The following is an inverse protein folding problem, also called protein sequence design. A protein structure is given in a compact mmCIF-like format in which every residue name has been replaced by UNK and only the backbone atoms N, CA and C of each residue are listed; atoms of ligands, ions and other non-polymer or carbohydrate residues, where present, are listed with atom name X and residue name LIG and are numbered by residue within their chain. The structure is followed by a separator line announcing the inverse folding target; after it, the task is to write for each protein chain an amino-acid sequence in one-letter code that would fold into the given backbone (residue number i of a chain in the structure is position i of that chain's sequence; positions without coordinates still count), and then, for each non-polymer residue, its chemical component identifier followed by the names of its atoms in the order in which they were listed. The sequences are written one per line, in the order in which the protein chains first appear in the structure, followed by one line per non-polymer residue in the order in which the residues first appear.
data_IF_949697232633
#
_entry.id   IF_949697232633
#
_cell.length_a   1.000
_cell.length_b   1.000
_cell.length_c   1.000
_cell.angle_alpha   90.00
_cell.angle_beta   90.00
_cell.angle_gamma   90.00
#
_symmetry.space_group_name_H-M   'P 1'
#
loop_
_entity.id
_entity.type
_entity.pdbx_description
1 polymer ?
#
# COMPACT_ATOMS: atom_id res chain seq x y z
N UNK A 1 -31.26 -0.26 3.16
CA UNK A 1 -29.91 -0.11 2.05
C UNK A 1 -28.87 0.74 3.40
N UNK A 2 -27.72 0.10 2.77
CA UNK A 2 -26.36 0.92 3.04
C UNK A 2 -26.20 2.17 2.21
N UNK A 3 -26.11 3.49 2.66
CA UNK A 3 -25.79 4.75 2.35
C UNK A 3 -24.23 5.00 2.05
N UNK A 4 -23.79 5.03 0.68
CA UNK A 4 -22.15 5.03 0.39
C UNK A 4 -22.03 5.97 -0.78
N UNK A 5 -21.45 7.04 0.66
CA UNK A 5 -20.83 7.90 -0.69
C UNK A 5 -19.82 7.99 -1.45
N UNK A 6 -19.91 8.21 -3.02
CA UNK A 6 -18.76 7.65 -4.00
C UNK A 6 -18.37 9.16 -4.49
N UNK A 7 -16.85 9.08 -4.40
CA UNK A 7 -16.40 10.64 -5.47
C UNK A 7 -14.77 10.22 -5.71
N UNK A 8 -14.18 11.03 -6.36
CA UNK A 8 -13.15 10.81 -6.94
C UNK A 8 -12.27 12.06 -7.14
N UNK A 9 -11.26 12.24 -7.12
CA UNK A 9 -10.32 13.35 -7.03
C UNK A 9 -8.89 12.63 -7.53
N UNK A 10 -8.46 12.91 -9.13
CA UNK A 10 -7.66 12.08 -9.59
C UNK A 10 -6.67 13.10 -10.06
N UNK A 11 -5.14 13.02 -9.46
CA UNK A 11 -3.79 13.90 -10.38
C UNK A 11 -2.37 13.42 -9.58
N UNK A 12 -2.01 13.45 -10.36
CA UNK A 12 -0.20 12.92 -10.43
C UNK A 12 0.81 14.35 -10.31
N UNK A 13 1.24 14.08 -9.60
CA UNK A 13 2.36 15.73 -9.21
C UNK A 13 3.56 15.45 -9.43
N UNK A 14 4.37 15.97 -10.23
CA UNK A 14 5.73 16.31 -10.64
C UNK A 14 5.85 17.77 -9.58
N UNK A 15 6.60 17.71 -8.52
CA UNK A 15 7.14 19.10 -7.86
C UNK A 15 8.31 19.44 -8.65
N UNK A 16 8.69 18.96 -9.90
CA UNK A 16 9.71 19.78 -11.31
C UNK A 16 8.93 20.41 -12.06
N UNK A 17 7.62 20.25 -12.43
CA UNK A 17 6.88 20.64 -13.48
C UNK A 17 6.31 21.97 -13.10
N UNK A 18 6.69 22.79 -14.30
CA UNK A 18 6.14 24.51 -14.66
C UNK A 18 4.57 24.78 -14.78
N UNK A 19 3.96 23.91 -15.08
CA UNK A 19 2.66 23.74 -15.37
C UNK A 19 2.15 23.24 -14.41
N UNK A 20 0.79 24.20 -13.69
CA UNK A 20 -0.24 23.86 -12.64
C UNK A 20 -1.01 22.89 -12.76
N UNK A 21 -1.90 22.39 -11.96
CA UNK A 21 -2.98 21.94 -12.00
C UNK A 21 -4.18 22.92 -11.65
N UNK A 22 -4.71 23.53 -12.50
CA UNK A 22 -5.76 24.32 -12.17
C UNK A 22 -7.19 24.03 -11.84
N UNK A 23 -7.66 24.58 -11.67
CA UNK A 23 -9.30 24.07 -11.72
C UNK A 23 -10.10 24.03 -13.03
N UNK A 24 -9.47 24.64 -13.68
CA UNK A 24 -10.14 24.11 -15.54
C UNK A 24 -9.48 23.31 -16.04
N UNK A 25 -8.39 22.97 -15.62
CA UNK A 25 -7.47 21.27 -16.21
C UNK A 25 -8.58 20.43 -15.64
N UNK A 26 -9.00 19.96 -14.54
CA UNK A 26 -10.22 19.55 -14.01
C UNK A 26 -11.33 19.16 -14.52
N UNK A 27 -11.60 20.60 -15.40
CA UNK A 27 -13.04 20.65 -15.63
C UNK A 27 -12.76 19.84 -17.47
N UNK A 28 -12.07 20.07 -18.37
CA UNK A 28 -11.02 19.68 -19.22
C UNK A 28 -11.64 18.09 -19.07
N UNK A 29 -12.20 17.35 -20.08
CA UNK A 29 -11.57 15.92 -20.71
C UNK A 29 -10.39 15.82 -21.15
N UNK A 30 -10.07 14.28 -20.88
CA UNK A 30 -8.45 13.96 -21.26
C UNK A 30 -8.92 12.73 -22.13
N UNK A 31 -7.75 11.79 -22.10
CA UNK A 31 -8.31 10.31 -22.46
C UNK A 31 -9.27 9.55 -20.89
N UNK A 32 -9.96 10.38 -20.27
CA UNK A 32 -10.85 10.54 -19.17
C UNK A 32 -11.82 11.66 -19.14
N UNK A 33 -13.52 11.54 -18.55
CA UNK A 33 -13.80 12.86 -18.42
C UNK A 33 -13.57 13.26 -18.04
N UNK A 34 -14.04 14.87 -18.36
CA UNK A 34 -13.58 15.79 -16.65
C UNK A 34 -14.73 16.11 -16.06
N UNK A 35 -14.58 17.04 -15.01
CA UNK A 35 -15.31 16.30 -14.02
C UNK A 35 -16.73 16.50 -14.00
N UNK A 36 -17.24 15.51 -13.26
CA UNK A 36 -18.68 15.08 -13.19
C UNK A 36 -19.35 15.06 -12.03
N UNK A 37 -20.60 15.35 -11.86
CA UNK A 37 -21.65 15.45 -10.40
C UNK A 37 -22.45 14.97 -10.45
N UNK A 38 -22.59 14.56 -9.17
CA UNK A 38 -23.95 13.48 -9.05
C UNK A 38 -24.28 12.31 -9.80
N UNK A 39 -25.65 12.07 -10.65
CA UNK A 39 -25.55 11.09 -11.30
C UNK A 39 -24.55 10.92 -12.34
N UNK A 40 -24.40 11.97 -13.13
CA UNK A 40 -22.97 11.81 -14.15
C UNK A 40 -21.51 11.31 -13.81
N UNK A 41 -21.60 11.14 -12.56
CA UNK A 41 -20.63 10.15 -12.30
C UNK A 41 -20.91 8.86 -12.65
N UNK A 42 -22.24 8.00 -12.30
CA UNK A 42 -22.33 6.73 -12.50
C UNK A 42 -22.26 6.74 -14.24
N UNK A 43 -23.15 7.96 -14.94
CA UNK A 43 -23.20 7.49 -15.83
C UNK A 43 -21.69 7.57 -16.99
N UNK A 44 -20.93 8.77 -16.79
CA UNK A 44 -20.04 9.10 -17.42
C UNK A 44 -18.84 8.27 -17.34
N UNK A 45 -18.42 7.67 -16.06
CA UNK A 45 -17.88 6.98 -16.01
C UNK A 45 -17.93 5.24 -16.27
N UNK A 46 -19.21 4.90 -16.64
CA UNK A 46 -18.85 3.64 -17.24
C UNK A 46 -19.06 2.77 -18.05
N UNK A 47 -18.20 1.68 -17.87
CA UNK A 47 -17.29 0.85 -18.87
C UNK A 47 -16.25 1.57 -19.22
N UNK A 48 -15.48 2.56 -18.67
CA UNK A 48 -14.02 2.92 -18.55
C UNK A 48 -13.26 2.14 -17.45
N UNK A 49 -12.52 1.70 -17.92
CA UNK A 49 -10.90 1.33 -17.07
C UNK A 49 -11.03 2.34 -15.58
N UNK A 50 -11.55 2.80 -15.07
CA UNK A 50 -11.64 3.85 -13.97
C UNK A 50 -11.76 3.04 -12.59
N UNK A 51 -10.77 3.38 -11.53
CA UNK A 51 -11.62 2.47 -10.61
C UNK A 51 -13.14 2.78 -9.74
N UNK A 52 -13.44 4.23 -10.03
CA UNK A 52 -14.84 4.26 -9.38
C UNK A 52 -15.85 3.96 -10.37
N UNK A 53 -15.37 3.52 -11.60
CA UNK A 53 -16.36 2.30 -12.35
C UNK A 53 -16.45 0.95 -12.20
N UNK A 54 -15.63 0.43 -11.51
CA UNK A 54 -15.34 -0.51 -11.38
C UNK A 54 -15.66 -1.13 -10.11
N UNK A 55 -15.89 -0.08 -8.92
CA UNK A 55 -16.67 0.03 -7.33
C UNK A 55 -18.04 -0.30 -7.61
N UNK A 56 -18.60 0.79 -8.64
CA UNK A 56 -20.09 1.05 -8.67
C UNK A 56 -20.67 -0.53 -9.13
N UNK A 57 -19.49 -1.11 -10.81
CA UNK A 57 -20.09 -1.94 -11.33
C UNK A 57 -20.20 -3.40 -9.91
N UNK A 58 -19.38 -3.54 -9.33
CA UNK A 58 -18.87 -4.57 -7.86
C UNK A 58 -20.13 -4.25 -7.63
N UNK A 59 -21.14 -3.18 -6.94
CA UNK A 59 -22.18 -2.86 -6.27
C UNK A 59 -23.47 -3.49 -6.82
N UNK A 60 -23.68 -3.70 -8.09
CA UNK A 60 -24.88 -4.11 -8.85
C UNK A 60 -25.45 -5.20 -8.15
N UNK A 61 -26.98 -5.08 -7.79
CA UNK A 61 -27.98 -6.00 -7.21
C UNK A 61 -27.51 -5.55 -5.91
N UNK A 62 -26.56 -5.22 -4.86
CA UNK A 62 -26.36 -5.31 -3.53
C UNK A 62 -27.66 -4.58 -2.61
N UNK A 63 -27.32 -4.37 -1.80
CA UNK A 63 -28.10 -3.46 -0.76
C UNK A 63 -27.58 -1.48 -0.66
N UNK A 64 -26.39 -1.78 -1.07
CA UNK A 64 -26.01 -0.05 -1.58
C UNK A 64 -26.92 0.55 -2.36
N UNK A 65 -27.24 1.84 -1.46
CA UNK A 65 -27.31 2.93 -1.94
C UNK A 65 -26.25 3.56 -2.25
N UNK A 66 -26.13 3.88 -3.59
CA UNK A 66 -24.63 5.03 -4.04
C UNK A 66 -25.22 6.09 -4.29
N UNK A 67 -24.32 7.02 -3.31
CA UNK A 67 -25.05 8.57 -3.36
C UNK A 67 -23.42 9.47 -4.23
N UNK A 68 -23.27 9.51 -5.39
CA UNK A 68 -22.38 10.28 -6.02
C UNK A 68 -22.55 11.93 -5.90
N UNK A 69 -21.53 12.20 -5.63
CA UNK A 69 -20.99 13.64 -5.32
C UNK A 69 -19.90 14.36 -6.55
N UNK A 70 -19.15 14.05 -6.89
CA UNK A 70 -18.04 14.64 -7.90
C UNK A 70 -16.90 13.28 -8.09
N UNK A 71 -16.60 13.32 -9.47
CA UNK A 71 -15.33 12.61 -9.83
C UNK A 71 -14.56 14.10 -10.76
N UNK A 72 -13.82 14.09 -10.77
CA UNK A 72 -12.79 14.69 -11.25
C UNK A 72 -11.05 14.09 -11.36
N UNK A 73 -10.45 14.44 -12.74
CA UNK A 73 -9.41 14.34 -12.89
C UNK A 73 -8.41 15.37 -13.81
N UNK A 74 -7.07 15.31 -13.40
CA UNK A 74 -6.41 16.29 -14.85
C UNK A 74 -5.40 15.35 -15.11
N UNK A 75 -4.38 15.65 -16.00
CA UNK A 75 -3.10 14.89 -16.86
C UNK A 75 -2.04 15.32 -15.21
N UNK A 76 -1.25 14.37 -15.17
CA UNK A 76 -0.22 14.62 -14.56
C UNK A 76 0.39 15.79 -14.94
N UNK A 77 0.98 16.73 -14.21
CA UNK A 77 1.24 18.10 -14.13
C UNK A 77 2.38 18.43 -12.92
N UNK A 78 2.62 19.63 -12.88
CA UNK A 78 2.75 20.62 -11.40
C UNK A 78 2.03 20.14 -10.36
N UNK A 79 2.23 21.21 -9.33
CA UNK A 79 1.25 21.45 -8.02
C UNK A 79 -0.48 21.63 -8.75
N UNK A 80 -1.05 21.05 -7.67
CA UNK A 80 -3.23 21.32 -7.78
C UNK A 80 -2.85 22.91 -7.39
N UNK A 81 -3.39 23.74 -8.19
CA UNK A 81 -3.89 24.80 -6.98
C UNK A 81 -4.50 25.16 -5.85
N UNK A 82 -4.38 25.72 -5.13
CA UNK A 82 -4.88 25.50 -3.59
C UNK A 82 -6.59 26.01 -4.03
N UNK A 83 -6.64 27.09 -5.10
CA UNK A 83 -8.22 27.12 -5.49
C UNK A 83 -8.76 25.65 -5.63
N UNK A 84 -8.10 24.73 -6.82
CA UNK A 84 -8.70 23.64 -6.93
C UNK A 84 -8.77 22.67 -6.33
N UNK A 85 -7.53 22.74 -5.65
CA UNK A 85 -7.84 21.64 -4.27
C UNK A 85 -9.22 21.98 -3.24
N UNK A 86 -9.52 23.10 -3.01
CA UNK A 86 -10.04 23.80 -2.13
C UNK A 86 -11.81 23.53 -2.74
N UNK A 87 -11.67 24.04 -3.61
CA UNK A 87 -13.50 23.55 -4.86
C UNK A 87 -13.38 21.89 -4.75
N UNK A 88 -12.55 21.17 -5.50
CA UNK A 88 -13.32 20.31 -5.47
C UNK A 88 -13.12 19.03 -3.92
N UNK A 89 -12.18 19.41 -2.99
CA UNK A 89 -12.13 18.94 -1.81
C UNK A 89 -13.34 19.42 -0.91
N UNK A 90 -14.64 20.70 -1.29
CA UNK A 90 -14.92 21.01 -0.60
C UNK A 90 -16.77 20.96 -1.24
N UNK A 91 -16.86 20.02 -2.66
CA UNK A 91 -17.89 19.67 -3.61
C UNK A 91 -17.89 17.81 -2.62
N UNK A 92 -16.56 17.51 -2.37
CA UNK A 92 -16.64 15.90 -1.44
C UNK A 92 -17.40 16.39 0.28
N UNK A 93 -16.91 17.13 0.62
CA UNK A 93 -17.10 18.11 2.12
C UNK A 93 -18.51 17.92 1.98
N UNK A 94 -18.97 18.93 1.28
CA UNK A 94 -20.68 19.07 0.88
C UNK A 94 -21.57 18.54 0.93
N UNK A 95 -21.39 17.36 -0.20
CA UNK A 95 -21.45 15.61 -0.24
C UNK A 95 -21.71 14.59 0.60
N UNK A 96 -20.80 15.18 1.67
CA UNK A 96 -20.70 14.67 3.17
C UNK A 96 -21.87 15.52 4.11
N UNK A 97 -21.39 16.34 4.44
CA UNK A 97 -22.54 17.11 4.98
C UNK A 97 -24.36 17.48 5.01
N UNK A 98 -24.32 17.10 3.25
CA UNK A 98 -25.83 17.03 2.88
C UNK A 98 -26.39 15.80 3.02
N UNK A 99 -25.86 14.52 3.78
CA UNK A 99 -25.89 13.40 3.84
C UNK A 99 -25.78 13.17 5.28
N UNK A 100 -26.79 12.78 5.71
CA UNK A 100 -27.30 12.75 7.42
C UNK A 100 -26.95 11.44 7.96
N UNK A 101 -26.96 9.92 7.15
CA UNK A 101 -27.68 8.74 7.32
C UNK A 101 -26.25 8.15 6.63
N UNK A 102 -25.11 8.67 6.71
CA UNK A 102 -24.11 7.77 5.56
C UNK A 102 -23.78 6.56 6.53
N UNK A 103 -23.69 5.61 5.60
CA UNK A 103 -22.91 4.07 6.60
C UNK A 103 -21.77 3.61 5.87
N UNK A 104 -21.02 4.84 4.80
CA UNK A 104 -19.61 4.79 4.57
C UNK A 104 -19.25 5.23 3.36
N UNK A 105 -17.89 5.53 3.26
CA UNK A 105 -17.46 6.32 1.97
C UNK A 105 -16.56 5.71 0.79
N UNK A 106 -16.39 5.68 -0.06
CA UNK A 106 -15.37 4.95 -1.08
C UNK A 106 -15.23 6.24 -2.29
N UNK A 107 -13.30 6.45 -2.29
CA UNK A 107 -12.99 7.45 -2.42
C UNK A 107 -12.18 6.84 -3.77
N UNK A 108 -12.22 6.93 -4.59
CA UNK A 108 -11.22 6.95 -6.04
C UNK A 108 -10.01 8.16 -6.27
N UNK A 109 -9.01 7.58 -5.27
CA UNK A 109 -7.76 8.80 -5.72
C UNK A 109 -6.37 8.01 -6.30
N UNK A 110 -5.97 9.38 -6.57
CA UNK A 110 -4.06 8.81 -6.62
C UNK A 110 -3.28 7.96 -6.11
N UNK A 111 -3.64 9.06 -4.87
CA UNK A 111 -2.56 8.78 -4.11
C UNK A 111 -1.01 9.74 -4.24
N UNK A 112 -1.05 10.19 -4.96
CA UNK A 112 0.21 11.07 -5.33
C UNK A 112 -0.21 12.93 -6.05
N UNK A 113 -0.83 13.40 -5.12
CA UNK A 113 -1.38 14.62 -5.25
C UNK A 113 -0.54 15.49 -4.31
N UNK A 114 0.46 16.73 -5.05
CA UNK A 114 0.90 17.37 -3.85
C UNK A 114 -0.23 18.75 -4.34
N UNK A 115 -0.12 19.78 -3.55
CA UNK A 115 -1.00 20.64 -3.46
C UNK A 115 0.36 21.98 -3.66
N UNK A 116 -0.10 23.21 -3.79
CA UNK A 116 0.73 24.44 -3.53
C UNK A 116 1.09 24.30 -1.80
N UNK A 117 -0.09 24.22 -1.01
CA UNK A 117 -0.12 24.26 0.43
C UNK A 117 0.20 22.89 1.29
N UNK A 118 -0.05 21.81 0.62
CA UNK A 118 -0.05 20.12 0.91
C UNK A 118 0.95 19.56 0.51
N UNK A 119 2.30 19.12 1.40
CA UNK A 119 2.63 17.96 0.39
C UNK A 119 2.19 16.35 0.33
N UNK A 120 0.56 16.04 0.76
CA UNK A 120 0.18 15.15 0.74
C UNK A 120 -1.17 15.78 1.01
N UNK A 121 -2.04 15.60 -0.59
CA UNK A 121 -3.14 16.45 -0.77
C UNK A 121 -4.24 15.19 -0.35
N UNK A 122 -4.00 13.75 -0.38
CA UNK A 122 -5.25 12.76 0.06
C UNK A 122 -5.13 12.90 1.35
N UNK A 123 -3.80 12.91 1.80
CA UNK A 123 -3.76 12.46 3.35
C UNK A 123 -4.25 14.01 4.23
N UNK A 124 -4.34 15.08 3.77
CA UNK A 124 -5.06 16.45 4.04
C UNK A 124 -6.94 16.35 3.59
N UNK A 125 -6.92 15.81 2.68
CA UNK A 125 -8.35 15.47 2.27
C UNK A 125 -9.52 14.38 3.16
N UNK A 126 -8.30 13.11 3.08
CA UNK A 126 -9.21 12.28 4.26
C UNK A 126 -8.69 12.77 5.83
N UNK A 127 -8.24 13.75 6.09
CA UNK A 127 -8.11 14.65 7.14
C UNK A 127 -9.83 14.90 7.56
N UNK A 128 -9.93 15.98 6.72
CA UNK A 128 -11.16 17.01 6.66
C UNK A 128 -12.03 16.25 6.52
N UNK A 129 -12.39 15.35 5.91
CA UNK A 129 -13.30 14.49 5.97
C UNK A 129 -14.00 13.44 7.51
N UNK A 130 -12.48 12.98 7.98
CA UNK A 130 -12.60 12.66 9.67
C UNK A 130 -13.10 13.00 10.46
N UNK A 131 -12.90 14.48 10.31
CA UNK A 131 -13.48 15.95 10.80
C UNK A 131 -14.88 16.08 11.13
N UNK A 132 -15.63 15.29 9.32
CA UNK A 132 -16.87 15.38 9.80
C UNK A 132 -17.64 14.09 10.00
N UNK A 133 -16.72 13.12 10.04
CA UNK A 133 -17.70 11.72 9.88
C UNK A 133 -17.52 11.05 11.21
N UNK A 134 -15.98 11.61 12.29
CA UNK A 134 -15.70 10.69 13.26
C UNK A 134 -14.87 9.38 12.55
N UNK A 135 -14.42 8.68 13.87
CA UNK A 135 -13.52 7.61 13.16
C UNK A 135 -13.83 6.38 13.09
N UNK A 136 -14.92 6.10 13.18
CA UNK A 136 -15.88 4.44 13.06
C UNK A 136 -16.33 4.54 11.36
N UNK A 137 -16.73 5.63 10.81
CA UNK A 137 -17.42 5.46 9.08
C UNK A 137 -16.25 4.71 8.86
N UNK A 138 -16.70 3.83 8.28
CA UNK A 138 -15.94 3.31 6.82
C UNK A 138 -15.22 3.88 5.73
N UNK A 139 -14.00 3.97 5.71
CA UNK A 139 -13.85 4.98 4.40
C UNK A 139 -12.86 4.05 3.93
N UNK A 140 -13.09 3.79 2.74
CA UNK A 140 -11.93 2.98 1.45
C UNK A 140 -11.55 3.64 0.30
N UNK A 141 -10.48 3.75 0.27
CA UNK A 141 -9.73 4.18 -1.34
C UNK A 141 -9.45 3.39 -2.42
N UNK A 142 -9.31 3.72 -3.11
CA UNK A 142 -8.38 2.97 -4.68
C UNK A 142 -7.68 3.77 -4.79
N UNK A 143 -6.52 3.52 -4.92
CA UNK A 143 -4.89 4.23 -5.01
C UNK A 143 -3.88 3.65 -6.37
N UNK A 144 -3.21 4.69 -7.08
CA UNK A 144 -2.56 4.23 -7.97
C UNK A 144 -1.32 3.43 -7.68
N UNK A 145 -0.77 2.66 -7.74
CA UNK A 145 0.80 1.69 -7.65
C UNK A 145 2.03 2.93 -7.61
N UNK A 146 1.44 4.10 -7.79
CA UNK A 146 2.64 5.29 -8.14
C UNK A 146 2.49 5.73 -6.85
N UNK A 147 1.03 5.61 -5.79
CA UNK A 147 1.38 6.90 -4.73
C UNK A 147 1.62 6.47 -3.88
N UNK A 148 1.85 7.90 -3.49
CA UNK A 148 2.98 8.33 -2.07
C UNK A 148 1.66 8.22 -1.16
N UNK A 149 2.04 6.95 -0.01
CA UNK A 149 1.14 6.50 0.93
C UNK A 149 1.91 6.89 2.28
N UNK A 150 1.02 7.91 2.62
CA UNK A 150 1.62 8.69 3.76
C UNK A 150 1.38 8.15 5.48
N UNK A 151 1.60 8.08 6.18
CA UNK A 151 1.39 8.18 7.74
C UNK A 151 -0.06 8.71 7.90
N UNK A 152 -0.40 9.88 7.52
CA UNK A 152 -1.09 10.71 7.25
C UNK A 152 -2.66 9.67 6.81
N UNK A 153 -2.46 9.19 5.51
CA UNK A 153 -3.54 8.63 5.54
C UNK A 153 -4.12 7.51 5.41
N UNK A 154 -2.76 6.78 6.15
CA UNK A 154 -3.12 5.89 6.95
C UNK A 154 -3.79 5.47 7.91
N UNK A 155 -3.30 6.75 8.50
CA UNK A 155 -4.64 7.27 10.05
C UNK A 155 -5.52 7.36 9.58
N UNK A 156 -6.30 8.27 8.54
CA UNK A 156 -7.64 8.55 8.60
C UNK A 156 -8.43 7.85 7.37
N UNK A 157 -7.74 6.90 6.11
CA UNK A 157 -8.60 5.67 5.70
C UNK A 157 -8.90 4.25 6.91
N UNK A 158 -10.08 4.08 6.51
CA UNK A 158 -10.01 2.58 7.09
C UNK A 158 -9.70 1.60 5.86
N UNK A 159 -9.24 1.31 4.87
CA UNK A 159 -8.56 0.55 4.01
C UNK A 159 -8.30 1.37 2.74
N UNK A 160 -7.55 0.74 2.04
CA UNK A 160 -6.75 0.99 0.62
C UNK A 160 -6.66 -0.17 -0.32
N UNK A 161 -7.36 -0.55 -1.50
CA UNK A 161 -6.89 -1.11 -2.54
C UNK A 161 -5.87 -0.53 -3.44
N UNK A 162 -4.62 -1.01 -3.77
CA UNK A 162 -3.76 -0.25 -4.92
C UNK A 162 -3.81 -1.24 -6.30
N UNK A 163 -3.48 -0.74 -7.63
CA UNK A 163 -3.39 -1.04 -8.58
C UNK A 163 -1.75 -2.04 -8.33
N UNK A 164 -2.07 -3.08 -9.24
CA UNK A 164 -1.02 -4.34 -8.99
C UNK A 164 -0.42 -4.83 -10.32
N UNK A 165 -0.77 -3.66 -11.58
CA UNK A 165 0.06 -4.17 -12.99
C UNK A 165 0.60 -2.29 -13.00
N UNK A 166 1.89 -2.40 -14.21
CA UNK A 166 1.98 -1.65 -14.39
C UNK A 166 2.77 -2.22 -16.06
N UNK A 167 2.33 -1.76 -16.86
CA UNK A 167 1.32 -0.93 -17.23
C UNK A 167 0.18 -0.32 -16.69
N UNK A 168 -0.89 -0.01 -15.94
CA UNK A 168 -2.00 -0.15 -15.44
C UNK A 168 -3.11 -0.69 -15.97
N UNK A 169 -3.44 -1.58 -16.30
CA UNK A 169 -4.78 -2.18 -16.46
C UNK A 169 -5.44 -3.02 -15.62
N UNK A 170 -5.23 -2.44 -14.24
CA UNK A 170 -5.91 -3.09 -13.24
C UNK A 170 -6.99 -2.37 -12.59
N UNK A 171 -6.75 -0.90 -13.05
CA UNK A 171 -7.48 0.40 -12.42
C UNK A 171 -9.25 -0.08 -12.08
N UNK A 172 -9.95 -0.85 -13.23
CA UNK A 172 -11.39 -0.94 -12.67
C UNK A 172 -11.40 -2.19 -11.65
N UNK A 173 -10.77 -2.73 -12.35
CA UNK A 173 -10.67 -4.29 -11.25
C UNK A 173 -9.85 -3.78 -9.81
N UNK A 174 -9.12 -3.10 -9.16
CA UNK A 174 -8.84 -2.14 -8.27
C UNK A 174 -9.81 -1.74 -7.36
N UNK A 175 -10.88 -0.95 -8.17
CA UNK A 175 -12.36 -0.10 -7.45
C UNK A 175 -13.42 -1.48 -7.04
N UNK A 176 -12.91 -2.41 -8.02
CA UNK A 176 -14.21 -3.42 -7.48
C UNK A 176 -13.88 -4.59 -6.47
N UNK A 177 -12.11 -4.19 -6.18
CA UNK A 177 -11.60 -4.83 -5.01
C UNK A 177 -12.00 -4.38 -3.54
N UNK A 178 -12.44 -2.80 -4.02
CA UNK A 178 -13.10 -2.04 -2.77
C UNK A 178 -14.48 -2.39 -2.31
N UNK A 179 -14.86 -2.97 -2.75
CA UNK A 179 -16.22 -3.35 -2.98
C UNK A 179 -16.28 -4.44 -1.49
N UNK A 180 -15.56 -5.88 -1.53
CA UNK A 180 -15.40 -6.76 -0.52
C UNK A 180 -15.09 -6.45 0.88
N UNK A 181 -13.78 -5.06 0.65
CA UNK A 181 -13.97 -4.21 1.89
C UNK A 181 -14.53 -3.76 2.61
N UNK A 182 -15.32 -2.99 2.25
CA UNK A 182 -16.12 -2.02 2.51
C UNK A 182 -17.06 -2.88 3.08
N UNK A 183 -17.75 -3.95 2.60
CA UNK A 183 -18.72 -4.79 2.79
C UNK A 183 -18.29 -5.23 4.33
N UNK A 184 -17.06 -5.60 4.28
CA UNK A 184 -16.59 -6.16 5.62
C UNK A 184 -16.72 -5.53 6.93
N UNK A 185 -16.11 -3.96 6.41
CA UNK A 185 -15.88 -2.91 7.32
C UNK A 185 -17.63 -2.52 8.08
N UNK A 186 -18.71 -2.43 6.89
CA UNK A 186 -19.99 -2.30 7.73
C UNK A 186 -20.25 -3.59 8.36
N UNK A 187 -19.80 -5.10 8.08
CA UNK A 187 -20.22 -5.82 8.72
C UNK A 187 -19.97 -5.79 10.38
N UNK A 188 -19.00 -4.53 10.48
CA UNK A 188 -18.16 -4.78 12.09
C UNK A 188 -17.17 -5.38 12.09
N UNK A 189 -16.90 -6.30 11.09
CA UNK A 189 -15.34 -7.07 10.81
C UNK A 189 -14.10 -6.09 10.92
N UNK A 190 -13.54 -6.42 11.91
CA UNK A 190 -11.82 -5.14 12.22
C UNK A 190 -11.62 -5.41 11.58
N UNK A 191 -10.33 -4.61 10.25
CA UNK A 191 -9.47 -4.73 9.80
C UNK A 191 -8.33 -4.43 10.85
N UNK A 192 -7.57 -5.36 10.93
CA UNK A 192 -5.57 -5.04 11.25
C UNK A 192 -4.72 -4.54 10.22
N UNK A 193 -4.09 -3.63 10.36
CA UNK A 193 -2.96 -3.28 9.70
C UNK A 193 -1.82 -4.17 10.08
N UNK A 194 -1.75 -5.21 9.29
CA UNK A 194 -0.88 -6.31 9.86
C UNK A 194 -0.69 -7.19 8.85
N UNK A 195 1.26 -7.13 8.73
CA UNK A 195 1.53 -8.19 7.93
C UNK A 195 1.32 -9.37 8.08
N UNK A 196 0.40 -10.27 7.67
CA UNK A 196 0.74 -11.81 7.86
C UNK A 196 1.31 -12.30 6.77
N UNK A 197 2.15 -13.80 7.42
CA UNK A 197 2.92 -14.46 7.01
C UNK A 197 3.99 -13.49 5.66
N UNK A 198 4.97 -12.61 6.26
CA UNK A 198 5.63 -12.34 5.35
C UNK A 198 7.32 -12.37 5.79
N UNK A 199 8.01 -12.39 4.82
CA UNK A 199 9.11 -13.03 5.42
C UNK A 199 10.17 -11.97 4.32
N UNK A 200 11.32 -11.10 5.24
CA UNK A 200 12.48 -10.43 4.80
C UNK A 200 13.37 -10.68 5.17
N UNK A 201 14.29 -10.05 3.46
CA UNK A 201 16.03 -10.67 3.80
C UNK A 201 16.58 -9.35 2.66
N UNK A 202 17.87 -9.66 3.31
CA UNK A 202 18.79 -10.19 4.36
C UNK A 202 18.81 -8.96 5.02
N UNK A 203 18.63 -9.03 6.28
CA UNK A 203 19.31 -7.82 7.12
C UNK A 203 20.49 -8.27 7.76
N UNK A 204 21.21 -7.41 7.63
CA UNK A 204 22.96 -7.84 8.03
C UNK A 204 22.81 -7.16 9.59
N UNK A 205 23.16 -8.38 10.43
CA UNK A 205 23.01 -7.96 11.71
C UNK A 205 24.18 -9.22 12.94
N UNK A 206 25.29 -9.33 12.75
CA UNK A 206 26.26 -10.11 13.30
C UNK A 206 26.35 -10.64 14.16
N UNK A 207 25.81 -9.29 15.45
CA UNK A 207 25.39 -9.58 16.83
C UNK A 207 24.33 -10.45 17.30
N UNK A 208 22.86 -9.65 16.00
CA UNK A 208 21.86 -10.36 16.37
C UNK A 208 21.68 -12.15 16.03
N UNK A 209 22.37 -12.09 14.91
CA UNK A 209 22.92 -13.44 14.22
C UNK A 209 23.49 -14.43 15.06
N UNK A 210 24.84 -14.02 15.65
CA UNK A 210 25.46 -14.91 16.83
C UNK A 210 24.78 -14.97 18.10
N UNK A 211 24.06 -13.63 18.12
CA UNK A 211 22.93 -14.48 19.36
C UNK A 211 22.47 -15.95 19.45
N UNK A 212 21.55 -15.34 18.02
CA UNK A 212 20.57 -16.83 17.48
C UNK A 212 21.23 -17.73 17.78
N UNK A 213 22.32 -18.01 17.19
CA UNK A 213 23.28 -19.30 17.02
C UNK A 213 23.41 -20.07 18.21
N UNK A 214 23.93 -19.07 19.79
CA UNK A 214 24.21 -18.83 20.43
C UNK A 214 23.18 -20.29 21.56
N UNK A 215 22.01 -19.46 21.44
CA UNK A 215 20.70 -19.81 22.04
C UNK A 215 20.29 -20.62 21.18
N UNK A 216 20.41 -21.42 19.71
CA UNK A 216 19.65 -22.37 19.24
C UNK A 216 18.25 -22.00 18.86
N UNK A 217 18.04 -22.77 17.88
CA UNK A 217 16.52 -23.28 17.59
C UNK A 217 15.59 -23.72 18.73
N UNK A 218 14.24 -22.64 18.08
CA UNK A 218 12.99 -22.68 19.57
C UNK A 218 13.04 -21.58 20.17
N UNK A 219 14.51 -21.15 20.52
CA UNK A 219 14.48 -20.20 21.89
C UNK A 219 14.11 -19.01 21.60
N UNK A 220 13.48 -18.02 22.48
CA UNK A 220 13.26 -16.59 22.44
C UNK A 220 14.05 -15.74 22.78
N UNK A 221 14.43 -14.87 22.54
CA UNK A 221 15.01 -13.42 23.21
C UNK A 221 14.83 -11.82 23.01
N UNK A 222 14.91 -11.06 23.54
CA UNK A 222 14.91 -9.82 23.39
C UNK A 222 16.17 -9.16 22.56
N UNK A 223 15.91 -8.19 21.33
CA UNK A 223 16.87 -7.81 20.67
C UNK A 223 16.45 -6.02 20.29
N UNK A 224 17.53 -5.63 19.35
CA UNK A 224 17.57 -4.44 18.57
C UNK A 224 17.90 -4.95 17.44
N UNK A 225 17.39 -5.31 16.26
CA UNK A 225 17.78 -5.19 14.98
C UNK A 225 17.87 -4.00 14.03
N UNK A 226 18.72 -4.04 13.06
CA UNK A 226 19.06 -3.33 12.17
C UNK A 226 19.48 -1.74 12.96
N UNK A 227 19.58 -0.59 11.74
CA UNK A 227 19.46 0.51 12.56
C UNK A 227 20.77 0.59 13.01
N UNK A 228 21.80 0.19 12.50
CA UNK A 228 23.03 0.68 12.70
C UNK A 228 23.90 1.51 12.34
N UNK A 229 22.85 2.44 11.21
CA UNK A 229 24.11 3.38 10.15
C UNK A 229 24.16 4.38 11.18
N UNK A 230 23.64 4.82 12.40
CA UNK A 230 23.74 6.49 12.90
C UNK A 230 23.20 7.10 11.81
N UNK A 231 22.31 7.09 11.35
CA UNK A 231 21.53 8.54 10.83
C UNK A 231 20.42 8.81 11.31
N UNK A 232 20.10 10.20 11.62
CA UNK A 232 18.64 10.27 11.94
C UNK A 232 17.62 9.69 11.71
N UNK A 233 16.90 9.34 12.36
CA UNK A 233 15.48 8.68 11.91
C UNK A 233 15.85 7.32 11.60
N UNK A 234 17.09 6.64 11.84
CA UNK A 234 17.27 5.44 11.50
C UNK A 234 17.66 4.46 12.71
N UNK A 235 16.55 4.14 13.55
CA UNK A 235 16.43 3.85 14.49
C UNK A 235 16.50 1.87 14.42
N UNK A 236 17.23 1.31 15.53
CA UNK A 236 17.41 -0.14 15.51
C UNK A 236 15.51 -1.10 16.00
N UNK A 237 15.11 -1.66 15.55
CA UNK A 237 13.57 -2.35 15.75
C UNK A 237 14.03 -3.28 16.99
N UNK A 238 13.58 -2.53 17.91
CA UNK A 238 13.03 -3.69 19.26
C UNK A 238 12.42 -4.54 19.46
N UNK A 239 12.51 -5.80 19.74
CA UNK A 239 11.07 -6.75 19.70
C UNK A 239 11.87 -7.79 20.43
N UNK A 240 10.81 -8.77 20.40
CA UNK A 240 11.38 -10.27 21.26
C UNK A 240 11.41 -11.25 19.63
N UNK A 241 12.38 -12.23 19.86
CA UNK A 241 12.49 -12.75 18.43
C UNK A 241 12.53 -14.59 18.78
N UNK A 242 12.06 -15.11 18.17
CA UNK A 242 12.01 -16.49 18.40
C UNK A 242 12.68 -17.07 16.82
N UNK A 243 13.63 -18.18 17.49
CA UNK A 243 14.77 -18.93 16.63
C UNK A 243 13.88 -19.85 15.72
N UNK A 244 13.57 -19.55 14.57
CA UNK A 244 13.12 -21.13 13.62
C UNK A 244 13.88 -21.66 12.69
N UNK A 245 14.89 -21.08 12.41
CA UNK A 245 16.41 -22.03 11.66
C UNK A 245 17.21 -21.32 11.99
N UNK A 246 18.50 -21.92 11.52
CA UNK A 246 19.99 -21.56 11.72
C UNK A 246 20.44 -22.15 10.56
N UNK A 247 21.98 -21.35 9.88
CA UNK A 247 22.16 -21.85 8.65
C UNK A 247 24.03 -21.14 9.25
N UNK A 248 24.79 -21.72 8.66
CA UNK A 248 26.21 -21.36 8.54
C UNK A 248 26.41 -20.68 7.52
N UNK A 249 25.37 -19.80 6.62
CA UNK A 249 25.05 -18.90 5.49
C UNK A 249 25.96 -19.53 4.26
N UNK A 250 26.55 -20.96 4.05
CA UNK A 250 26.73 -21.33 2.58
C UNK A 250 25.52 -22.43 2.12
N UNK A 251 25.21 -22.27 0.97
CA UNK A 251 24.79 -22.56 -0.31
C UNK A 251 25.15 -22.41 -1.54
N UNK A 252 25.00 -23.15 -2.80
CA UNK A 252 25.05 -22.97 -3.77
C UNK A 252 24.04 -21.97 -4.51
N UNK A 253 23.94 -20.47 -4.94
CA UNK A 253 22.54 -19.92 -5.34
C UNK A 253 21.91 -20.70 -6.59
N UNK A 254 20.53 -20.73 -7.44
CA UNK A 254 20.12 -21.57 -8.01
C UNK A 254 19.16 -20.48 -9.09
N UNK A 255 19.51 -19.37 -8.88
CA UNK A 255 18.88 -18.34 -10.06
C UNK A 255 19.68 -17.80 -10.96
N UNK A 256 19.40 -17.39 -12.05
CA UNK A 256 20.27 -17.10 -13.02
C UNK A 256 21.51 -15.70 -12.97
N UNK A 257 21.28 -14.93 -12.00
CA UNK A 257 22.28 -13.97 -11.73
C UNK A 257 23.27 -14.60 -11.11
N UNK A 258 23.11 -15.59 -10.27
CA UNK A 258 24.23 -15.84 -9.49
C UNK A 258 24.58 -17.59 -9.98
N UNK A 259 24.16 -17.79 -11.49
CA UNK A 259 24.83 -19.30 -11.61
C UNK A 259 25.44 -19.78 -11.41
N UNK A 260 26.08 -21.04 -10.27
CA UNK A 260 27.33 -21.30 -10.49
C UNK A 260 27.78 -20.55 -9.26
N UNK A 261 27.41 -19.44 -8.27
CA UNK A 261 28.53 -19.09 -7.72
C UNK A 261 27.72 -19.48 -6.32
N UNK A 262 28.55 -19.23 -5.13
CA UNK A 262 28.09 -19.93 -3.91
C UNK A 262 28.43 -18.54 -2.95
N UNK A 263 27.22 -18.75 -2.15
CA UNK A 263 26.97 -17.73 -1.20
C UNK A 263 27.48 -18.11 0.13
N UNK A 264 28.09 -17.22 0.56
CA UNK A 264 28.80 -16.76 2.27
C UNK A 264 28.31 -16.00 2.99
N UNK A 265 27.29 -16.22 3.58
CA UNK A 265 26.67 -15.38 4.17
C UNK A 265 26.90 -15.03 5.83
N UNK A 266 28.04 -16.34 6.46
CA UNK A 266 28.38 -16.47 7.60
C UNK A 266 27.33 -17.13 8.43
N UNK A 267 26.95 -16.87 9.70
CA UNK A 267 26.17 -17.19 10.84
C UNK A 267 24.68 -16.49 10.87
N UNK A 268 23.87 -17.58 10.25
CA UNK A 268 22.37 -16.67 9.40
C UNK A 268 21.58 -17.64 10.37
N UNK A 269 20.13 -16.58 10.77
CA UNK A 269 19.41 -16.90 11.25
C UNK A 269 17.73 -16.71 10.74
N UNK A 270 17.32 -17.43 10.53
CA UNK A 270 15.29 -17.16 10.81
C UNK A 270 14.77 -16.79 11.78
N UNK A 271 14.66 -15.41 11.92
CA UNK A 271 13.65 -15.12 13.60
C UNK A 271 12.34 -14.82 12.88
N UNK A 272 11.50 -15.24 13.96
CA UNK A 272 9.94 -14.83 13.90
C UNK A 272 9.80 -13.68 15.06
N UNK A 273 8.91 -12.54 14.56
CA UNK A 273 8.89 -11.49 16.13
C UNK A 273 7.67 -11.86 16.37
N UNK A 274 8.03 -12.23 17.68
CA UNK A 274 7.37 -12.86 18.63
C UNK A 274 5.71 -11.39 19.02
N UNK A 275 5.04 -10.94 18.05
CA UNK A 275 3.61 -10.67 18.38
C UNK A 275 2.65 -11.53 18.18
N UNK A 276 1.15 -11.70 18.72
CA UNK A 276 0.40 -12.63 18.88
C UNK A 276 -0.65 -11.65 17.64
N UNK A 277 -0.39 -10.18 17.28
CA UNK A 277 -1.03 -10.13 15.94
C UNK A 277 0.33 -9.44 14.80
N UNK A 278 1.22 -10.99 14.62
CA UNK A 278 2.41 -10.68 13.32
C UNK A 278 2.39 -12.10 13.16
N UNK A 279 2.98 -12.33 11.65
CA UNK A 279 3.46 -13.49 11.09
C UNK A 279 5.00 -12.97 10.54
N UNK A 280 5.27 -12.29 10.80
CA UNK A 280 6.90 -11.29 10.04
C UNK A 280 7.66 -12.15 10.47
N UNK A 281 8.67 -13.33 9.32
CA UNK A 281 10.06 -13.65 9.94
C UNK A 281 11.04 -12.46 8.90
N UNK A 282 12.12 -12.58 9.87
CA UNK A 282 13.64 -12.08 8.94
C UNK A 282 14.44 -12.73 8.70
N UNK A 283 14.99 -13.38 7.55
CA UNK A 283 16.60 -13.38 7.53
C UNK A 283 17.69 -12.68 8.13
N UNK A 284 18.16 -12.84 8.89
CA UNK A 284 19.58 -12.50 9.37
C UNK A 284 21.04 -12.97 8.88
N UNK A 285 22.07 -12.19 8.55
CA UNK A 285 23.16 -12.91 8.28
C UNK A 285 24.63 -11.98 8.99
N UNK A 286 25.16 -13.02 9.25
CA UNK A 286 26.18 -12.20 10.04
C UNK A 286 27.53 -11.44 8.78
N UNK A 287 27.07 -11.42 7.49
CA UNK A 287 27.37 -10.94 6.58
C UNK A 287 26.89 -10.48 5.44
N UNK A 288 27.39 -9.58 4.59
CA UNK A 288 26.47 -8.76 3.65
C UNK A 288 26.46 -9.50 2.40
N UNK A 289 25.26 -9.65 1.97
CA UNK A 289 25.16 -10.28 0.69
C UNK A 289 23.57 -9.64 0.13
N UNK A 290 23.37 -9.38 -1.26
CA UNK A 290 22.51 -8.84 -1.61
C UNK A 290 21.77 -9.84 -1.80
N UNK A 291 20.28 -9.66 -1.71
CA UNK A 291 19.04 -10.66 -1.99
C UNK A 291 18.61 -10.64 -3.28
N UNK A 292 19.45 -10.96 -4.49
CA UNK A 292 18.84 -11.37 -5.66
C UNK A 292 18.28 -12.65 -5.89
N UNK A 293 18.53 -13.38 -4.87
CA UNK A 293 18.10 -15.05 -5.10
C UNK A 293 17.47 -15.70 -4.40
N UNK A 294 16.65 -16.49 -4.62
CA UNK A 294 15.46 -17.23 -3.29
C UNK A 294 16.07 -17.81 -2.94
N UNK A 295 17.28 -18.68 -3.16
CA UNK A 295 18.06 -19.50 -2.21
C UNK A 295 18.26 -19.18 -0.47
N UNK A 296 18.60 -17.59 -0.74
CA UNK A 296 18.82 -16.85 0.35
C UNK A 296 17.63 -17.50 1.51
N UNK A 297 16.77 -17.58 0.96
CA UNK A 297 14.94 -17.87 1.90
C UNK A 297 15.21 -19.31 1.93
N UNK A 298 15.53 -20.30 0.48
CA UNK A 298 14.94 -22.00 1.20
C UNK A 298 16.15 -22.45 1.84
N UNK A 299 16.94 -22.13 1.94
CA UNK A 299 18.32 -22.95 2.10
C UNK A 299 17.85 -22.39 3.94
N UNK A 300 17.03 -22.24 4.61
CA UNK A 300 16.81 -22.06 5.62
C UNK A 300 15.04 -22.23 5.78
N UNK A 301 14.76 -23.42 4.63
CA UNK A 301 13.35 -24.06 4.73
C UNK A 301 12.47 -23.06 4.53
N UNK A 302 12.21 -21.94 3.91
CA UNK A 302 11.04 -21.32 3.77
C UNK A 302 10.47 -21.47 2.57
N UNK A 303 9.60 -21.84 2.31
CA UNK A 303 8.75 -22.01 1.18
C UNK A 303 7.77 -20.68 0.66
N UNK A 304 8.74 -19.99 -0.65
CA UNK A 304 8.71 -18.89 -0.56
C UNK A 304 6.85 -18.65 -1.54
N UNK A 305 6.84 -19.78 -2.29
CA UNK A 305 5.36 -19.74 -3.09
C UNK A 305 4.33 -19.97 -2.06
N UNK A 306 4.36 -19.89 -0.70
CA UNK A 306 2.78 -19.99 0.52
C UNK A 306 3.52 -18.95 1.22
N UNK A 307 4.45 -18.14 0.81
CA UNK A 307 4.51 -16.73 1.85
C UNK A 307 3.49 -15.73 0.96
N UNK A 308 2.93 -14.96 1.87
CA UNK A 308 1.91 -13.60 1.02
C UNK A 308 2.91 -12.36 0.95
N UNK A 309 3.67 -11.90 1.73
CA UNK A 309 4.71 -10.92 1.27
C UNK A 309 6.27 -11.43 1.51
N UNK A 310 6.78 -11.01 0.40
CA UNK A 310 8.15 -11.07 0.36
C UNK A 310 9.16 -9.45 0.11
N UNK A 311 9.62 -9.30 1.24
CA UNK A 311 10.60 -8.46 1.43
C UNK A 311 11.46 -8.21 0.57
N UNK A 312 12.48 -7.95 -0.30
CA UNK A 312 13.80 -8.10 -0.38
C UNK A 312 14.37 -6.54 -0.50
N UNK A 313 15.67 -6.16 -0.34
CA UNK A 313 16.43 -4.94 -0.76
C UNK A 313 17.14 -5.19 -2.09
N UNK A 314 16.32 -5.31 -3.03
CA UNK A 314 17.29 -4.80 -4.61
C UNK A 314 16.53 -3.92 -5.24
N UNK A 315 16.69 -2.85 -6.00
CA UNK A 315 16.22 -2.07 -7.19
C UNK A 315 15.37 -2.81 -8.46
N UNK A 316 16.30 -4.16 -8.79
CA UNK A 316 16.09 -4.66 -10.31
C UNK A 316 16.74 -5.92 -10.44
N UNK A 317 17.59 -6.07 -10.23
CA UNK A 317 18.33 -7.62 -10.59
C UNK A 317 17.67 -9.16 -9.78
N UNK A 318 16.51 -8.63 -8.48
CA UNK A 318 15.70 -9.75 -8.04
C UNK A 318 14.86 -10.32 -8.77
N UNK A 319 14.54 -9.28 -9.78
CA UNK A 319 13.06 -9.67 -10.84
C UNK A 319 13.03 -11.29 -11.03
N UNK A 320 13.99 -11.05 -11.84
CA UNK A 320 14.83 -12.51 -12.45
C UNK A 320 14.25 -13.66 -11.77
N UNK A 321 14.76 -13.83 -10.69
CA UNK A 321 14.46 -15.01 -9.74
C UNK A 321 13.08 -14.97 -9.28
N UNK A 322 12.44 -13.58 -8.79
CA UNK A 322 11.30 -13.62 -7.87
C UNK A 322 10.00 -13.43 -8.58
N UNK A 323 9.77 -12.54 -10.14
CA UNK A 323 8.79 -12.72 -10.67
C UNK A 323 8.32 -13.44 -10.90
N UNK A 324 8.45 -14.46 -11.11
CA UNK A 324 7.54 -15.83 -11.70
C UNK A 324 6.90 -16.37 -10.36
N UNK A 325 6.86 -15.84 -9.19
CA UNK A 325 6.41 -16.04 -7.66
C UNK A 325 5.26 -14.76 -7.12
N UNK A 326 5.78 -13.43 -7.91
CA UNK A 326 5.16 -12.15 -7.26
C UNK A 326 3.68 -12.01 -8.23
N UNK A 327 3.06 -11.62 -7.48
CA UNK A 327 1.68 -11.07 -8.32
C UNK A 327 0.48 -12.18 -7.83
N UNK A 328 0.71 -13.22 -7.35
CA UNK A 328 -0.55 -14.35 -7.49
C UNK A 328 -1.06 -14.12 -5.86
#
# INVERSE_FOLDING_TARGET
MKNILIAGFQHETNTFGPSQATFEEFLEADGWPGLLTGDEVINGTRGINLPIAGFIEATQGSDMNLLPVVWASAEPSGFVTDDAFERISDMILQGIRSTPSLDGIYLDLHGAMVTQSHQDGEGELLARIRDLTGDDLPIVASLDLHANITARMVRHASAFCIFRTYPHIDMARTGARCYPVLRHLLSGTRLHAQARNAVLALLHDPNVSARAHKLGVGATFEAALGGRTGLAGMESYCARFRVLALSDGQFAFGGEMYAGAKAQLGPTALLEIVDPNSSVCVVVGSKRCQCLDRTIFTHLGIELEKTGIIAVKSTVHFRADFEPIAGR
#
